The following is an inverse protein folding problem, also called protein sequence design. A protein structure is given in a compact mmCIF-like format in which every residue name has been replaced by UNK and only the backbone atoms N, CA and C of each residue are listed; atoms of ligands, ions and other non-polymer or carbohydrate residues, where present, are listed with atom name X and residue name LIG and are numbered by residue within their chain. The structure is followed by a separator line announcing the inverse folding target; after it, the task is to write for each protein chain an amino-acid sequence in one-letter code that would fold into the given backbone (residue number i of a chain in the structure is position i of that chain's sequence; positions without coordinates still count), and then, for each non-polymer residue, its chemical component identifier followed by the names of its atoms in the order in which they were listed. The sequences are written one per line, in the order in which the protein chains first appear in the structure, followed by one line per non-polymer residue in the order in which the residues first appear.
data_IF_433136547089
#
_entry.id   IF_433136547089
#
_cell.length_a   1.000
_cell.length_b   1.000
_cell.length_c   1.000
_cell.angle_alpha   90.00
_cell.angle_beta   90.00
_cell.angle_gamma   90.00
#
_symmetry.space_group_name_H-M   'P 1'
#
loop_
_entity.id
_entity.type
_entity.pdbx_description
1 polymer ?
#
# COMPACT_ATOMS: atom_id res chain seq x y z
N UNK A 1 21.57 -10.05 61.93
CA UNK A 1 22.56 -8.59 62.68
C UNK A 1 24.08 -9.51 62.10
N UNK A 2 24.84 -9.03 61.07
CA UNK A 2 26.00 -9.05 60.53
C UNK A 2 27.13 -9.31 61.86
N UNK A 3 27.47 -10.31 62.16
CA UNK A 3 28.50 -10.57 63.18
C UNK A 3 29.51 -9.87 63.56
N UNK A 4 30.56 -9.05 62.53
CA UNK A 4 31.55 -8.49 62.46
C UNK A 4 31.27 -7.07 61.83
N UNK A 5 32.10 -5.79 62.73
CA UNK A 5 32.00 -4.80 61.83
C UNK A 5 32.59 -4.78 60.64
N UNK A 6 31.84 -3.93 59.62
CA UNK A 6 32.49 -4.05 57.62
C UNK A 6 33.98 -2.76 58.27
N UNK A 7 34.91 -3.03 57.99
CA UNK A 7 36.10 -2.70 57.96
C UNK A 7 36.12 -1.54 56.97
N UNK A 8 36.77 0.17 57.82
CA UNK A 8 35.98 0.93 56.53
C UNK A 8 36.97 0.96 54.95
N UNK A 9 37.81 0.27 55.36
CA UNK A 9 38.70 0.27 53.93
C UNK A 9 38.65 -0.80 53.05
N UNK A 10 37.66 -1.35 53.62
CA UNK A 10 36.74 -2.50 52.06
C UNK A 10 35.51 -1.74 51.41
N UNK A 11 35.64 -0.38 51.82
CA UNK A 11 34.46 0.47 50.64
C UNK A 11 35.36 1.13 50.22
N UNK A 12 36.01 0.77 48.43
CA UNK A 12 36.29 1.67 48.05
C UNK A 12 34.84 2.09 47.33
N UNK A 13 34.93 3.78 48.12
CA UNK A 13 34.44 4.82 47.21
C UNK A 13 34.54 5.25 46.09
N UNK A 14 34.61 5.34 45.17
CA UNK A 14 35.56 6.22 43.92
C UNK A 14 35.33 7.47 44.33
N UNK A 15 36.38 8.01 44.08
CA UNK A 15 36.78 9.82 44.25
C UNK A 15 35.92 10.10 43.45
N UNK A 16 35.76 9.90 42.36
CA UNK A 16 35.08 10.55 41.16
C UNK A 16 33.43 10.83 41.88
N UNK A 17 33.16 9.33 42.46
CA UNK A 17 31.67 9.57 42.69
C UNK A 17 31.28 10.07 44.19
N UNK A 18 32.40 10.17 45.33
CA UNK A 18 31.92 10.76 46.34
C UNK A 18 32.39 12.33 46.10
N UNK A 19 32.94 12.68 44.88
CA UNK A 19 33.38 13.98 44.81
C UNK A 19 31.67 14.63 44.11
N UNK A 20 31.61 13.88 43.39
CA UNK A 20 30.24 14.11 42.53
C UNK A 20 28.83 14.36 43.13
N UNK A 21 28.83 13.25 44.35
CA UNK A 21 27.70 13.11 45.18
C UNK A 21 28.03 14.54 46.01
N UNK A 22 29.03 14.95 46.76
CA UNK A 22 29.18 16.16 47.65
C UNK A 22 28.94 17.26 46.96
N UNK A 23 29.47 17.24 45.37
CA UNK A 23 29.06 18.50 45.06
C UNK A 23 27.55 19.13 44.38
N UNK A 24 27.01 17.58 44.25
CA UNK A 24 25.14 17.87 44.31
C UNK A 24 24.23 18.05 45.36
N UNK A 25 24.92 17.95 46.74
CA UNK A 25 24.41 17.62 48.16
C UNK A 25 24.89 19.32 48.18
N UNK A 26 26.47 19.96 47.82
CA UNK A 26 26.73 21.53 47.96
C UNK A 26 25.84 22.11 47.11
N UNK A 27 25.44 21.79 46.12
CA UNK A 27 24.94 22.62 44.92
C UNK A 27 23.29 22.15 45.15
N UNK A 28 22.20 22.34 45.63
CA UNK A 28 21.00 21.65 45.20
C UNK A 28 20.37 22.87 44.20
N UNK A 29 19.46 22.24 43.40
CA UNK A 29 18.64 22.90 42.42
C UNK A 29 18.11 24.03 43.00
N UNK A 30 18.24 25.21 42.77
CA UNK A 30 17.81 26.41 43.22
C UNK A 30 15.94 26.27 42.29
N UNK A 31 15.47 27.36 43.08
CA UNK A 31 14.18 27.37 42.08
C UNK A 31 14.09 27.92 40.71
N UNK A 32 14.95 28.66 40.38
CA UNK A 32 15.54 28.98 39.09
C UNK A 32 15.98 27.80 37.96
N UNK A 33 16.95 26.96 38.79
CA UNK A 33 17.43 25.84 38.36
C UNK A 33 15.80 24.91 37.94
N UNK A 34 14.87 24.88 38.97
CA UNK A 34 13.67 24.26 38.50
C UNK A 34 12.51 24.36 37.68
N UNK A 35 12.86 26.11 37.72
CA UNK A 35 11.61 26.62 36.80
C UNK A 35 12.58 26.57 35.58
N UNK A 36 14.03 26.42 35.25
CA UNK A 36 14.27 26.11 33.93
C UNK A 36 14.11 24.82 33.27
N UNK A 37 14.39 23.84 34.39
CA UNK A 37 14.22 22.70 34.01
C UNK A 37 12.52 21.94 33.63
N UNK A 38 11.88 22.58 34.26
CA UNK A 38 10.05 22.62 33.71
C UNK A 38 10.02 23.02 32.64
N UNK A 39 10.22 24.02 32.30
CA UNK A 39 10.07 25.01 31.05
C UNK A 39 10.86 23.74 29.99
N UNK A 40 11.82 23.13 29.61
CA UNK A 40 12.21 22.20 29.12
C UNK A 40 11.65 21.00 29.00
N UNK A 41 11.42 20.50 29.91
CA UNK A 41 10.63 19.21 30.07
C UNK A 41 9.19 20.00 29.36
N UNK A 42 8.15 20.75 29.37
CA UNK A 42 7.27 21.30 28.77
C UNK A 42 7.05 21.44 27.49
N UNK A 43 8.34 22.12 26.94
CA UNK A 43 8.56 22.45 25.51
C UNK A 43 9.31 21.04 24.97
N UNK A 44 9.82 19.94 25.70
CA UNK A 44 10.36 18.70 24.77
C UNK A 44 8.99 17.73 24.93
N UNK A 45 7.94 17.87 25.50
CA UNK A 45 6.66 17.10 25.26
C UNK A 45 5.96 17.51 24.33
N UNK A 46 5.94 19.16 23.83
CA UNK A 46 5.33 19.53 23.05
C UNK A 46 5.61 19.60 21.93
N UNK A 47 7.23 19.41 21.51
CA UNK A 47 7.78 19.05 20.16
C UNK A 47 7.92 17.67 20.10
N UNK A 48 7.87 16.78 20.96
CA UNK A 48 7.24 15.31 21.10
C UNK A 48 6.20 15.21 19.94
N UNK A 49 5.39 15.61 20.41
CA UNK A 49 3.52 15.92 19.98
C UNK A 49 3.74 15.90 18.78
N UNK A 50 4.95 16.81 17.84
CA UNK A 50 4.77 17.19 16.44
C UNK A 50 6.08 16.40 15.80
N UNK A 51 6.74 15.06 16.56
CA UNK A 51 7.82 14.61 16.12
C UNK A 51 7.43 13.58 15.29
N UNK A 52 7.17 12.86 14.28
CA UNK A 52 6.95 11.88 13.47
C UNK A 52 8.25 11.41 12.77
N UNK A 53 9.32 11.29 12.85
CA UNK A 53 10.55 10.75 12.37
C UNK A 53 10.05 8.85 13.04
N UNK A 54 9.31 9.44 13.79
CA UNK A 54 9.52 7.04 13.96
C UNK A 54 8.30 6.80 12.87
N UNK A 55 7.52 7.70 12.48
CA UNK A 55 6.70 6.82 11.13
C UNK A 55 7.24 6.17 10.23
N UNK A 56 8.41 7.65 9.84
CA UNK A 56 9.67 6.95 8.67
C UNK A 56 10.38 5.85 9.26
N UNK A 57 10.61 5.56 10.31
CA UNK A 57 11.84 4.66 10.58
C UNK A 57 10.85 3.12 10.66
N UNK A 58 9.66 3.03 10.95
CA UNK A 58 8.42 2.25 10.99
C UNK A 58 8.52 2.06 9.61
N UNK A 59 8.12 2.90 8.66
CA UNK A 59 7.73 2.72 7.13
C UNK A 59 9.40 1.74 6.39
N UNK A 60 10.69 2.22 6.45
CA UNK A 60 11.61 1.80 6.36
C UNK A 60 11.41 0.26 6.67
N UNK A 61 11.24 -0.32 7.79
CA UNK A 61 11.38 -1.15 8.29
C UNK A 61 10.41 -1.99 7.53
N UNK A 62 9.44 -1.67 7.51
CA UNK A 62 8.17 -2.24 6.55
C UNK A 62 8.51 -2.93 5.45
N UNK A 63 9.17 -1.74 4.54
CA UNK A 63 10.19 -2.01 2.93
C UNK A 63 11.03 -2.77 2.97
N UNK A 64 12.00 -2.80 4.07
CA UNK A 64 12.60 -3.88 4.18
C UNK A 64 12.56 -5.37 4.31
N UNK A 65 11.09 -5.52 4.96
CA UNK A 65 10.87 -6.70 5.14
C UNK A 65 9.62 -7.16 3.71
N UNK A 66 9.48 -6.55 3.04
CA UNK A 66 8.74 -6.69 2.26
C UNK A 66 10.09 -7.06 1.34
N UNK A 67 11.01 -6.54 1.01
CA UNK A 67 12.12 -6.95 0.44
C UNK A 67 12.74 -8.42 0.79
N UNK A 68 12.64 -8.68 1.77
CA UNK A 68 13.44 -9.79 2.52
C UNK A 68 12.37 -11.22 1.94
N UNK A 69 11.19 -10.72 1.98
CA UNK A 69 10.23 -11.69 1.63
C UNK A 69 9.94 -11.68 0.31
N UNK A 70 10.43 -10.64 -0.86
CA UNK A 70 10.00 -10.52 -1.98
C UNK A 70 9.20 -11.92 -2.67
N UNK A 71 10.00 -12.84 -3.00
CA UNK A 71 9.61 -13.70 -3.71
C UNK A 71 8.52 -14.31 -3.39
N UNK A 72 7.77 -14.41 -1.71
CA UNK A 72 7.12 -14.70 -1.12
C UNK A 72 5.28 -13.52 -1.39
N UNK A 73 5.91 -12.73 -1.96
CA UNK A 73 4.76 -11.75 -1.64
C UNK A 73 4.67 -11.22 -3.17
N UNK A 74 4.04 -12.37 -3.99
CA UNK A 74 3.46 -11.64 -5.67
C UNK A 74 3.23 -10.49 -5.71
N UNK A 75 1.83 -10.10 -4.68
CA UNK A 75 0.87 -9.69 -4.61
C UNK A 75 0.62 -8.29 -4.17
N UNK A 76 2.14 -8.46 -3.25
CA UNK A 76 1.98 -7.29 -1.92
C UNK A 76 2.99 -5.87 -3.04
N UNK A 77 2.95 -5.10 -3.87
CA UNK A 77 3.84 -4.08 -4.64
C UNK A 77 4.78 -3.28 -3.52
N UNK A 78 5.94 -3.58 -3.80
CA UNK A 78 7.26 -3.26 -2.41
C UNK A 78 7.33 -1.91 -2.97
N UNK A 79 7.08 -1.52 -4.43
CA UNK A 79 6.48 0.12 -5.09
C UNK A 79 5.46 1.05 -3.84
N UNK A 80 4.44 0.42 -3.60
CA UNK A 80 3.46 0.91 -2.83
C UNK A 80 4.21 1.67 -1.40
N UNK A 81 4.85 0.50 -0.78
CA UNK A 81 5.39 1.15 0.69
C UNK A 81 6.45 2.47 0.03
N UNK A 82 6.90 2.32 -1.11
CA UNK A 82 7.56 3.94 -1.53
C UNK A 82 6.88 4.44 -1.62
N UNK A 83 6.28 4.46 -2.26
CA UNK A 83 5.05 5.68 -2.75
C UNK A 83 4.69 6.39 -1.51
N UNK A 84 3.89 5.49 -0.44
CA UNK A 84 3.61 5.77 0.78
C UNK A 84 4.80 6.76 1.44
N UNK A 85 5.50 6.46 1.33
CA UNK A 85 6.69 6.65 1.85
C UNK A 85 7.06 8.22 1.48
N UNK A 86 6.93 8.26 0.25
CA UNK A 86 7.24 9.90 -0.10
C UNK A 86 6.54 10.30 0.00
N UNK A 87 5.20 10.10 -0.40
CA UNK A 87 3.70 10.69 -0.17
C UNK A 87 3.50 11.33 1.19
N UNK A 88 3.88 11.02 1.80
CA UNK A 88 4.13 11.25 3.80
C UNK A 88 5.25 12.43 3.78
N UNK A 89 6.28 12.36 3.00
CA UNK A 89 7.79 12.76 3.44
C UNK A 89 7.63 14.37 3.82
N UNK A 90 6.76 14.77 2.66
CA UNK A 90 6.97 16.53 2.89
C UNK A 90 5.49 16.88 3.38
N UNK A 91 4.37 16.47 3.63
CA UNK A 91 3.53 16.97 4.01
C UNK A 91 3.19 16.56 5.61
N UNK A 92 3.80 15.42 6.09
CA UNK A 92 3.92 15.26 7.82
C UNK A 92 5.66 15.73 8.30
N UNK A 93 6.46 15.10 7.96
CA UNK A 93 7.64 14.88 8.33
C UNK A 93 8.32 16.18 8.26
N UNK A 94 8.39 16.70 6.66
CA UNK A 94 9.10 18.25 6.76
C UNK A 94 8.15 19.85 6.86
N UNK A 95 6.77 18.74 6.68
CA UNK A 95 6.12 20.30 7.61
C UNK A 95 6.03 20.28 8.68
N UNK A 96 6.70 18.93 9.64
CA UNK A 96 6.45 18.07 11.01
C UNK A 96 7.73 19.20 11.41
N UNK A 97 9.05 19.03 10.87
CA UNK A 97 10.45 19.63 11.39
C UNK A 97 10.49 21.27 10.98
N UNK A 98 9.97 21.89 10.04
CA UNK A 98 9.73 23.15 10.05
C UNK A 98 8.63 23.88 11.07
N UNK A 99 7.81 23.10 11.58
CA UNK A 99 7.03 23.18 12.67
C UNK A 99 7.45 23.30 14.12
N UNK A 100 8.48 22.40 14.38
CA UNK A 100 8.98 22.30 15.54
C UNK A 100 10.14 23.53 15.76
N UNK A 101 10.30 24.01 14.24
CA UNK A 101 11.77 24.96 14.45
C UNK A 101 10.39 26.36 14.87
N UNK A 102 9.60 26.38 14.53
CA UNK A 102 8.50 27.39 14.44
C UNK A 102 8.68 27.24 16.55
N UNK A 103 8.07 26.06 17.12
CA UNK A 103 7.89 25.89 18.47
C UNK A 103 8.43 26.24 19.42
N UNK A 104 9.84 25.91 18.69
CA UNK A 104 11.16 26.51 19.62
C UNK A 104 11.24 28.26 19.60
N UNK A 105 11.13 28.92 18.74
CA UNK A 105 11.12 29.66 18.47
C UNK A 105 10.56 30.53 19.78
N UNK A 106 8.97 30.21 19.68
CA UNK A 106 7.90 30.60 20.66
C UNK A 106 7.99 30.36 21.93
N UNK A 107 8.68 29.64 22.15
CA UNK A 107 9.15 29.07 23.80
C UNK A 107 10.71 28.94 24.07
N UNK A 108 11.20 29.99 23.00
CA UNK A 108 12.76 30.39 23.58
C UNK A 108 13.10 30.95 24.97
N UNK A 109 12.01 31.80 25.16
CA UNK A 109 12.36 32.60 26.38
C UNK A 109 11.46 32.06 27.71
N UNK A 110 12.21 31.26 28.64
CA UNK A 110 12.01 30.62 29.60
C UNK A 110 10.59 31.04 30.39
N UNK A 111 10.41 32.49 30.40
CA UNK A 111 9.25 32.94 31.16
C UNK A 111 7.60 32.75 30.54
N UNK A 112 7.92 31.93 29.38
CA UNK A 112 6.82 31.63 28.56
C UNK A 112 6.28 30.60 29.08
N UNK A 113 4.98 30.85 29.67
CA UNK A 113 4.12 29.58 30.18
C UNK A 113 3.81 28.86 29.17
N UNK A 114 4.07 27.51 29.09
CA UNK A 114 3.64 26.87 27.37
C UNK A 114 2.14 26.65 27.52
N UNK A 115 1.03 26.33 28.41
CA UNK A 115 0.27 26.36 28.37
C UNK A 115 -0.94 27.13 28.00
N UNK A 116 -0.83 28.43 28.60
CA UNK A 116 -1.44 29.74 28.76
C UNK A 116 -0.95 30.91 27.28
N UNK A 117 0.12 30.81 26.94
CA UNK A 117 0.83 31.49 25.73
C UNK A 117 -0.10 31.54 24.71
N UNK A 118 -1.27 32.35 24.46
CA UNK A 118 -2.28 32.74 23.55
C UNK A 118 -1.89 32.14 22.30
N UNK A 119 -0.76 32.86 21.78
CA UNK A 119 0.09 32.60 20.04
C UNK A 119 0.46 31.32 19.86
N UNK A 120 0.94 30.94 20.79
CA UNK A 120 1.64 29.36 20.98
C UNK A 120 0.10 28.48 20.96
N UNK A 121 -0.73 28.14 21.91
CA UNK A 121 -1.96 27.55 21.56
C UNK A 121 -2.35 27.62 20.56
N UNK A 122 -2.39 28.78 19.84
CA UNK A 122 -3.44 28.69 18.63
C UNK A 122 -2.58 27.89 17.39
N UNK A 123 -1.46 28.45 17.59
CA UNK A 123 -0.31 27.41 16.56
C UNK A 123 -0.44 26.36 16.59
N UNK A 124 -0.34 25.45 18.53
CA UNK A 124 -0.86 24.30 18.44
C UNK A 124 -2.01 24.06 17.91
N UNK A 125 -3.35 24.22 18.05
CA UNK A 125 -4.59 24.15 17.22
C UNK A 125 -4.47 23.91 15.82
N UNK A 126 -3.96 24.61 15.15
CA UNK A 126 -3.70 24.60 13.34
C UNK A 126 -2.89 23.74 13.37
N UNK A 127 -1.66 23.35 14.12
CA UNK A 127 -0.66 22.27 13.77
C UNK A 127 -1.64 20.73 14.50
N UNK A 128 -2.30 20.81 15.54
CA UNK A 128 -3.12 19.50 15.56
C UNK A 128 -4.36 19.06 14.73
N UNK A 129 -4.82 20.38 13.90
CA UNK A 129 -5.81 19.94 13.04
C UNK A 129 -5.19 19.54 11.68
N UNK A 130 -4.33 20.37 11.26
CA UNK A 130 -3.92 19.81 10.43
C UNK A 130 -2.58 18.55 10.12
N UNK A 131 -2.17 17.84 11.13
CA UNK A 131 -1.37 16.60 11.07
C UNK A 131 -2.57 15.71 11.28
N UNK A 132 -3.48 16.06 11.82
CA UNK A 132 -4.31 15.11 12.22
C UNK A 132 -5.37 14.77 10.41
N UNK A 133 -5.90 15.61 10.22
CA UNK A 133 -6.26 15.16 8.60
C UNK A 133 -4.84 14.78 7.73
N UNK A 134 -3.83 14.89 7.46
CA UNK A 134 -2.53 14.42 7.00
C UNK A 134 -2.16 12.89 7.49
N UNK A 135 -2.22 13.02 8.68
CA UNK A 135 -1.67 11.27 9.27
C UNK A 135 -2.59 10.57 8.98
N UNK A 136 -4.14 11.25 9.09
CA UNK A 136 -5.39 10.31 8.94
C UNK A 136 -5.58 9.67 7.53
N UNK A 137 -5.50 10.86 6.60
CA UNK A 137 -5.78 10.55 4.93
C UNK A 137 -4.46 10.24 4.50
N UNK A 138 -3.48 10.26 4.52
CA UNK A 138 -2.21 9.75 3.63
C UNK A 138 -1.78 9.04 4.33
N UNK A 139 -1.54 8.12 5.52
CA UNK A 139 -1.27 7.52 6.33
C UNK A 139 -2.13 6.17 6.94
N UNK A 140 -2.97 6.61 7.74
CA UNK A 140 -3.89 5.93 8.46
C UNK A 140 -4.30 4.88 7.76
N UNK A 141 -5.39 5.48 6.87
CA UNK A 141 -6.57 4.75 6.33
C UNK A 141 -5.65 4.14 4.80
N UNK A 142 -4.94 4.54 3.83
CA UNK A 142 -3.75 3.61 3.46
C UNK A 142 -3.54 2.02 3.91
N UNK A 143 -2.89 2.16 5.18
CA UNK A 143 -2.32 0.92 5.77
C UNK A 143 -3.43 0.54 6.14
N UNK A 144 -4.29 0.77 6.77
CA UNK A 144 -5.75 0.06 7.18
C UNK A 144 -6.60 -0.77 5.61
N UNK A 145 -6.02 -0.28 4.81
CA UNK A 145 -7.09 -0.74 3.31
C UNK A 145 -6.11 -1.82 2.92
N UNK A 146 -4.72 -1.68 3.30
CA UNK A 146 -3.73 -2.56 2.40
C UNK A 146 -3.79 -3.97 3.02
N UNK A 147 -3.72 -4.96 1.95
CA UNK A 147 -4.27 -6.50 2.13
C UNK A 147 -2.43 -6.93 1.44
N UNK A 148 -2.23 -7.67 2.54
CA UNK A 148 -0.98 -8.77 2.31
C UNK A 148 -0.91 -9.84 1.72
N UNK A 149 -1.06 -10.04 0.31
CA UNK A 149 -1.48 -11.07 -0.30
C UNK A 149 -0.06 -12.02 -0.29
N UNK A 150 -0.12 -13.22 0.45
CA UNK A 150 1.01 -14.21 0.23
C UNK A 150 0.94 -15.16 0.49
N UNK A 151 1.51 -16.30 0.01
CA UNK A 151 0.94 -17.89 0.07
C UNK A 151 2.03 -18.12 1.43
N UNK A 152 2.96 -17.66 1.65
CA UNK A 152 4.12 -18.03 2.49
C UNK A 152 3.40 -17.23 4.08
N UNK A 153 2.73 -18.37 4.49
CA UNK A 153 2.29 -17.78 5.89
C UNK A 153 3.21 -16.94 6.71
N UNK A 154 4.20 -17.32 7.12
CA UNK A 154 5.44 -16.28 7.59
C UNK A 154 5.86 -15.08 7.70
N UNK A 155 6.43 -14.63 5.88
CA UNK A 155 6.50 -14.33 5.05
C UNK A 155 5.08 -12.27 5.51
N UNK A 156 3.89 -13.22 5.35
CA UNK A 156 2.52 -12.53 5.26
C UNK A 156 2.54 -11.84 6.61
N UNK A 157 2.33 -12.76 7.73
CA UNK A 157 2.63 -12.65 9.27
C UNK A 157 3.38 -11.43 9.28
N UNK A 158 4.53 -11.71 8.77
CA UNK A 158 5.71 -10.91 9.12
C UNK A 158 5.86 -9.32 8.74
N UNK A 159 4.99 -9.03 7.50
CA UNK A 159 4.75 -8.07 7.31
C UNK A 159 3.76 -7.24 7.43
N UNK A 160 2.15 -8.01 7.73
CA UNK A 160 1.12 -7.67 8.69
C UNK A 160 1.54 -7.21 9.85
N UNK A 161 2.57 -7.92 10.96
CA UNK A 161 2.60 -7.76 11.80
C UNK A 161 3.79 -6.11 12.18
N UNK A 162 4.30 -6.22 10.87
CA UNK A 162 5.13 -4.66 10.95
C UNK A 162 4.33 -3.39 10.52
N UNK A 163 3.38 -3.97 9.75
CA UNK A 163 2.61 -3.17 9.36
C UNK A 163 1.23 -2.69 10.75
N UNK A 164 0.83 -3.87 11.66
CA UNK A 164 -0.12 -3.37 12.42
C UNK A 164 0.71 -2.99 13.99
N UNK A 165 1.99 -3.00 13.76
CA UNK A 165 2.82 -1.78 14.55
C UNK A 165 3.23 -0.48 14.08
N UNK A 166 3.04 -0.10 13.18
CA UNK A 166 3.13 1.26 12.97
C UNK A 166 1.50 2.17 12.86
N UNK A 167 0.33 1.26 12.64
CA UNK A 167 -0.80 1.62 12.79
C UNK A 167 -1.28 1.84 14.30
N UNK A 168 -0.45 1.02 15.41
CA UNK A 168 -0.67 1.28 16.62
C UNK A 168 -0.01 2.57 17.03
N UNK A 169 1.39 2.90 16.37
CA UNK A 169 2.14 4.09 17.19
C UNK A 169 1.38 5.31 16.13
N UNK A 170 0.75 4.98 14.97
CA UNK A 170 -0.11 6.17 14.77
C UNK A 170 -1.53 6.43 14.92
N UNK A 171 -2.23 5.76 15.52
CA UNK A 171 -3.31 6.09 16.45
C UNK A 171 -3.12 6.01 17.68
N UNK A 172 -2.02 6.08 18.37
CA UNK A 172 -1.14 6.70 19.76
C UNK A 172 -1.04 7.92 19.65
N UNK A 173 -0.46 8.51 18.57
CA UNK A 173 0.03 9.70 18.16
C UNK A 173 -1.48 10.78 17.64
N UNK A 174 -2.14 10.13 16.75
CA UNK A 174 -3.57 10.77 16.45
C UNK A 174 -4.96 11.02 17.97
N UNK A 175 -4.07 10.15 18.80
CA UNK A 175 -5.46 10.33 19.97
C UNK A 175 -4.81 12.08 20.82
N UNK A 176 -3.73 11.57 20.93
CA UNK A 176 -2.62 12.59 21.28
C UNK A 176 -2.95 13.94 20.34
N UNK A 177 -2.83 13.78 19.50
CA UNK A 177 -3.05 15.38 18.79
C UNK A 177 -4.63 15.64 18.71
N UNK A 178 -5.63 14.47 18.35
CA UNK A 178 -7.15 15.03 19.05
C UNK A 178 -6.92 15.62 20.45
N UNK A 179 -6.56 14.99 21.51
CA UNK A 179 -6.72 15.57 22.77
C UNK A 179 -6.02 16.91 22.94
N UNK A 180 -5.21 17.63 21.94
CA UNK A 180 -4.92 18.69 21.62
C UNK A 180 -5.68 19.62 21.41
N UNK A 181 -6.37 19.50 20.56
CA UNK A 181 -7.22 20.17 19.75
C UNK A 181 -7.67 21.43 20.10
N UNK A 182 -7.80 21.41 21.54
CA UNK A 182 -8.06 22.52 21.29
C UNK A 182 -6.73 23.78 22.36
N UNK A 183 -5.95 23.01 22.66
CA UNK A 183 -4.71 23.55 23.15
C UNK A 183 -3.91 22.45 23.88
N UNK A 184 -2.41 23.00 24.26
CA UNK A 184 -1.75 21.80 24.73
C UNK A 184 -2.07 21.92 26.09
N UNK A 185 -2.33 21.04 26.84
CA UNK A 185 -1.91 20.29 28.34
C UNK A 185 -1.36 19.26 28.71
N UNK A 186 -0.09 19.27 29.68
CA UNK A 186 0.67 18.41 30.02
C UNK A 186 -0.09 17.50 30.72
N UNK A 187 -1.04 17.85 31.07
CA UNK A 187 -1.57 16.37 31.85
C UNK A 187 -2.79 15.60 30.98
N UNK A 188 -3.12 16.63 29.98
CA UNK A 188 -4.20 16.27 29.07
C UNK A 188 -3.20 14.83 28.22
N UNK A 189 -2.23 15.33 27.43
CA UNK A 189 -1.31 14.99 26.86
C UNK A 189 -0.75 13.97 27.17
N UNK A 190 0.11 13.44 28.62
CA UNK A 190 0.76 12.74 28.91
C UNK A 190 -0.69 11.42 29.61
N UNK A 191 -2.08 11.91 30.00
CA UNK A 191 -3.13 10.69 30.38
C UNK A 191 -3.42 10.33 29.26
N UNK A 192 -3.44 10.29 28.19
CA UNK A 192 -4.37 10.40 26.81
C UNK A 192 -2.86 9.40 25.78
N UNK A 193 -1.71 9.68 26.47
CA UNK A 193 -0.97 9.06 25.78
C UNK A 193 -0.47 7.63 26.47
N UNK A 194 -0.29 7.82 27.95
CA UNK A 194 -0.54 6.70 28.62
C UNK A 194 -1.51 5.71 28.40
N UNK A 195 -2.61 5.73 28.36
CA UNK A 195 -4.30 5.36 27.75
C UNK A 195 -4.15 4.52 26.36
N UNK A 196 -3.73 5.82 25.58
CA UNK A 196 -3.79 5.01 24.46
C UNK A 196 -3.17 4.02 23.94
N UNK A 197 -1.57 4.31 24.58
CA UNK A 197 -0.89 2.79 24.44
C UNK A 197 -0.93 1.95 25.44
N UNK A 198 -1.37 1.81 26.34
CA UNK A 198 -1.92 0.76 27.06
C UNK A 198 -3.29 0.23 25.94
N UNK A 199 -4.40 0.55 25.49
CA UNK A 199 -5.25 0.10 24.61
C UNK A 199 -4.70 -0.40 23.59
N UNK A 200 -3.65 0.41 22.61
CA UNK A 200 -3.53 0.03 21.34
C UNK A 200 -2.62 -1.53 21.73
N UNK A 201 -1.73 -1.43 22.94
CA UNK A 201 -1.10 -3.02 23.08
C UNK A 201 -2.14 -4.03 23.54
N UNK A 202 -3.54 -3.82 24.02
CA UNK A 202 -4.85 -4.93 24.43
C UNK A 202 -5.27 -5.15 23.28
N UNK A 203 -5.52 -4.08 22.30
CA UNK A 203 -6.06 -4.37 20.79
C UNK A 203 -5.65 -5.34 19.85
N UNK A 204 -6.48 -6.19 19.92
CA UNK A 204 -6.24 -7.25 18.38
C UNK A 204 -5.93 -6.59 17.02
N UNK A 205 -5.12 -7.78 16.76
CA UNK A 205 -4.65 -7.11 14.83
C UNK A 205 -5.60 -6.68 14.40
N UNK A 206 -5.75 -5.76 13.49
CA UNK A 206 -6.59 -5.18 12.22
C UNK A 206 -7.85 -5.78 11.93
N UNK A 207 -8.83 -5.51 12.15
CA UNK A 207 -10.10 -6.53 11.69
C UNK A 207 -9.85 -6.86 9.86
N UNK A 208 -9.47 -8.10 9.63
CA UNK A 208 -9.10 -8.24 8.01
C UNK A 208 -10.54 -7.71 7.32
N UNK A 209 -10.21 -6.31 6.06
CA UNK A 209 -10.60 -6.30 4.78
C UNK A 209 -11.02 -7.27 4.05
N UNK A 210 -12.08 -8.05 4.56
CA UNK A 210 -12.34 -9.44 3.62
C UNK A 210 -12.35 -9.66 2.40
N UNK A 211 -12.53 -8.28 1.36
CA UNK A 211 -12.53 -8.41 -0.10
C UNK A 211 -12.01 -6.90 -0.39
N UNK A 212 -10.64 -7.08 -1.14
CA UNK A 212 -10.53 -5.87 -2.03
C UNK A 212 -9.26 -6.75 -3.05
N UNK A 213 -9.39 -5.75 -4.13
CA UNK A 213 -8.93 -6.56 -5.17
C UNK A 213 -7.90 -6.47 -5.12
N UNK A 214 -6.58 -7.69 -5.64
CA UNK A 214 -5.46 -7.63 -5.93
C UNK A 214 -4.44 -6.29 -6.78
N UNK A 215 -3.99 -5.94 -5.96
CA UNK A 215 -2.88 -4.75 -6.67
C UNK A 215 -1.78 -5.07 -8.08
N UNK A 216 -2.15 -6.37 -8.13
CA UNK A 216 -1.27 -6.78 -10.05
C UNK A 216 -2.25 -6.53 -10.74
N UNK A 217 -1.82 -6.86 -12.15
CA UNK A 217 -2.90 -7.14 -13.17
C UNK A 217 -3.46 -8.58 -13.34
N UNK A 218 -4.54 -8.28 -13.10
CA UNK A 218 -5.30 -9.73 -13.23
C UNK A 218 -6.28 -9.24 -14.45
N UNK A 219 -6.47 -9.68 -15.21
CA UNK A 219 -6.92 -9.06 -16.82
C UNK A 219 -8.64 -9.62 -16.53
N UNK A 220 -8.43 -10.87 -15.52
CA UNK A 220 -10.21 -11.57 -15.05
C UNK A 220 -10.22 -11.67 -13.29
N UNK A 221 -10.77 -10.37 -12.84
CA UNK A 221 -10.56 -10.49 -11.30
C UNK A 221 -11.59 -11.83 -10.35
N UNK A 222 -12.59 -11.82 -11.05
CA UNK A 222 -13.38 -12.59 -10.91
C UNK A 222 -13.07 -13.80 -11.13
N UNK A 223 -12.77 -14.76 -12.36
CA UNK A 223 -11.46 -15.96 -12.25
C UNK A 223 -10.67 -15.91 -11.59
N UNK A 224 -9.98 -14.89 -11.11
CA UNK A 224 -9.09 -15.41 -9.92
C UNK A 224 -9.72 -15.55 -8.80
N UNK A 225 -10.81 -14.91 -8.00
CA UNK A 225 -11.18 -15.13 -6.72
C UNK A 225 -12.26 -16.57 -6.94
N UNK A 226 -12.68 -16.93 -8.05
CA UNK A 226 -13.41 -18.35 -8.15
C UNK A 226 -12.23 -19.17 -7.91
N UNK A 227 -10.79 -19.16 -8.20
CA UNK A 227 -9.97 -20.10 -8.49
C UNK A 227 -9.23 -19.65 -6.90
N UNK A 228 -9.15 -18.63 -6.32
CA UNK A 228 -8.73 -18.46 -5.14
C UNK A 228 -9.70 -19.27 -3.51
N UNK A 229 -11.09 -19.33 -4.18
CA UNK A 229 -11.78 -19.87 -3.73
C UNK A 229 -11.93 -21.31 -3.88
N UNK A 230 -11.75 -21.90 -4.72
CA UNK A 230 -11.54 -23.18 -5.46
C UNK A 230 -10.30 -23.86 -4.53
N UNK A 231 -9.63 -22.93 -4.67
CA UNK A 231 -7.87 -23.70 -4.05
C UNK A 231 -8.02 -23.73 -2.61
N UNK A 232 -8.99 -22.88 -1.57
CA UNK A 232 -8.81 -22.59 -0.34
C UNK A 232 -9.55 -23.55 -0.27
N UNK A 233 -11.13 -24.02 -0.54
CA UNK A 233 -11.92 -25.43 -0.72
C UNK A 233 -11.29 -26.85 -0.73
N UNK A 234 -10.93 -26.95 -1.64
CA UNK A 234 -9.47 -28.03 -2.08
C UNK A 234 -8.43 -27.96 -1.00
N UNK A 235 -8.00 -27.31 -0.71
CA UNK A 235 -6.54 -27.47 0.38
C UNK A 235 -7.58 -27.86 1.73
N UNK A 236 -8.79 -27.66 2.23
CA UNK A 236 -9.45 -27.91 3.02
C UNK A 236 -9.80 -29.63 3.04
N UNK A 237 -10.29 -29.80 2.11
CA UNK A 237 -10.82 -30.84 1.61
C UNK A 237 -9.52 -32.35 1.67
N UNK A 238 -8.30 -31.68 1.11
CA UNK A 238 -6.83 -32.77 1.00
C UNK A 238 -6.28 -32.15 2.47
N UNK A 239 -7.11 -31.97 3.43
CA UNK A 239 -6.30 -30.84 4.64
C UNK A 239 -4.46 -30.94 4.53
N UNK A 240 -4.45 -29.65 3.52
CA UNK A 240 -2.93 -29.57 2.72
C UNK A 240 -3.25 -28.13 2.98
N UNK A 241 -1.90 -27.21 2.77
CA UNK A 241 -1.44 -25.90 2.62
C UNK A 241 -2.00 -25.46 1.25
N UNK A 242 -3.07 -24.27 0.88
CA UNK A 242 -3.66 -24.06 -0.23
C UNK A 242 -2.37 -23.90 -1.68
N UNK A 243 -1.04 -23.37 -1.03
CA UNK A 243 -0.08 -22.97 -1.91
C UNK A 243 0.61 -24.70 -2.81
N UNK A 244 0.71 -25.93 -1.68
CA UNK A 244 0.92 -27.30 -2.34
C UNK A 244 -0.26 -27.46 -3.58
N UNK A 245 -1.21 -27.28 -3.38
CA UNK A 245 -1.74 -27.14 -4.81
C UNK A 245 -1.51 -26.15 -5.99
N UNK A 246 -1.76 -24.83 -5.60
CA UNK A 246 -0.83 -23.99 -6.75
C UNK A 246 -0.69 -23.03 -5.89
N UNK A 247 0.05 -22.02 -6.55
CA UNK A 247 0.79 -20.45 -5.73
C UNK A 247 -0.17 -20.05 -6.24
N UNK A 248 -0.43 -18.59 -5.93
CA UNK A 248 -0.87 -16.84 -5.98
C UNK A 248 -0.56 -16.84 -7.42
N UNK A 249 0.74 -16.71 -7.87
CA UNK A 249 1.39 -16.30 -8.74
C UNK A 249 1.22 -17.48 -9.93
N UNK A 250 0.91 -18.55 -9.87
CA UNK A 250 0.02 -19.41 -10.96
C UNK A 250 -1.32 -19.09 -10.80
N UNK A 251 -2.01 -18.65 -9.94
CA UNK A 251 -3.79 -18.50 -10.48
C UNK A 251 -3.59 -16.74 -10.90
N UNK A 252 -3.16 -16.03 -10.71
CA UNK A 252 -2.50 -14.84 -11.80
C UNK A 252 -2.34 -15.64 -13.63
N UNK A 253 -1.75 -16.17 -13.70
CA UNK A 253 -1.22 -16.77 -14.62
C UNK A 253 -2.25 -17.88 -15.27
N UNK A 254 -3.11 -17.98 -14.70
CA UNK A 254 -4.03 -19.29 -15.37
C UNK A 254 -5.11 -18.45 -15.57
N UNK A 255 -5.50 -17.06 -14.55
CA UNK A 255 -6.48 -16.27 -14.72
C UNK A 255 -6.57 -15.02 -16.16
N UNK A 256 -4.99 -14.87 -16.34
CA UNK A 256 -5.12 -13.77 -17.72
C UNK A 256 -4.66 -15.03 -18.44
N UNK A 257 -4.23 -16.04 -18.32
CA UNK A 257 -4.00 -16.57 -19.81
C UNK A 257 -5.45 -18.25 -20.30
N UNK A 258 -6.66 -18.05 -19.84
CA UNK A 258 -7.81 -18.65 -19.83
C UNK A 258 -7.24 -19.90 -20.23
N UNK A 259 -6.71 -20.82 -20.11
CA UNK A 259 -6.46 -22.03 -20.41
C UNK A 259 -8.05 -22.86 -20.25
N UNK A 260 -8.28 -23.52 -21.23
CA UNK A 260 -9.52 -24.46 -21.51
C UNK A 260 -9.10 -25.80 -22.23
N UNK A 261 -7.89 -26.21 -22.17
CA UNK A 261 -7.30 -27.63 -22.59
C UNK A 261 -6.24 -28.23 -21.62
N UNK A 262 -6.09 -29.03 -21.56
CA UNK A 262 -4.77 -29.39 -20.52
C UNK A 262 -3.65 -29.13 -21.42
N UNK A 263 -3.08 -29.38 -22.46
CA UNK A 263 -2.21 -28.66 -23.49
C UNK A 263 -1.93 -27.14 -22.80
N UNK A 264 -2.88 -26.24 -22.92
CA UNK A 264 -3.09 -25.00 -22.88
C UNK A 264 -2.70 -24.44 -21.03
N UNK A 265 -2.93 -25.39 -20.34
CA UNK A 265 -3.11 -25.37 -18.93
C UNK A 265 -1.50 -25.59 -18.66
N UNK A 266 -0.69 -26.96 -19.30
CA UNK A 266 0.34 -27.27 -19.66
C UNK A 266 1.51 -25.62 -19.85
N UNK A 267 0.92 -25.12 -20.79
CA UNK A 267 1.56 -24.11 -21.05
C UNK A 267 2.29 -22.76 -19.55
N UNK A 268 0.81 -22.50 -18.91
CA UNK A 268 0.96 -22.06 -18.14
C UNK A 268 2.17 -21.91 -16.54
N UNK A 269 2.45 -20.80 -16.75
CA UNK A 269 3.96 -20.85 -15.87
C UNK A 269 3.60 -21.24 -14.49
N UNK A 270 4.30 -22.23 -13.94
CA UNK A 270 3.99 -22.99 -12.40
C UNK A 270 3.07 -24.06 -12.77
N UNK A 271 2.44 -24.49 -13.78
CA UNK A 271 1.55 -25.55 -13.98
C UNK A 271 2.69 -26.86 -14.27
N UNK A 272 3.16 -27.69 -13.61
CA UNK A 272 3.60 -29.19 -13.60
C UNK A 272 3.11 -30.39 -14.27
N UNK A 273 3.75 -30.86 -14.25
CA UNK A 273 3.07 -32.41 -15.01
C UNK A 273 2.21 -33.12 -14.12
N UNK A 274 3.04 -33.23 -12.81
CA UNK A 274 2.50 -33.11 -11.31
C UNK A 274 0.94 -32.76 -11.05
N UNK A 275 0.96 -31.49 -10.81
CA UNK A 275 -0.23 -30.31 -10.54
C UNK A 275 -1.10 -30.44 -12.14
N UNK A 276 -0.99 -30.63 -13.01
CA UNK A 276 -1.78 -31.30 -14.18
C UNK A 276 -2.49 -32.22 -14.22
N UNK A 277 -1.62 -33.42 -13.63
CA UNK A 277 -2.28 -34.52 -13.09
C UNK A 277 -3.20 -34.91 -12.01
N UNK A 278 -2.81 -34.05 -10.95
CA UNK A 278 -3.74 -34.20 -9.57
C UNK A 278 -4.81 -32.94 -10.09
N UNK A 279 -5.09 -32.01 -10.30
CA UNK A 279 -5.85 -30.78 -10.32
C UNK A 279 -5.94 -30.08 -11.61
N UNK A 280 -5.71 -30.44 -12.33
CA UNK A 280 -5.71 -30.36 -13.79
C UNK A 280 -7.05 -29.58 -14.30
N UNK A 281 -7.65 -31.29 -14.28
CA UNK A 281 -9.01 -30.91 -15.37
C UNK A 281 -9.98 -30.08 -14.06
N UNK A 282 -10.00 -29.94 -12.57
CA UNK A 282 -10.66 -29.35 -11.68
C UNK A 282 -10.53 -27.83 -11.67
N UNK A 283 -9.41 -27.20 -12.46
CA UNK A 283 -8.48 -26.45 -12.42
C UNK A 283 -9.55 -25.60 -14.05
N UNK A 284 -9.72 -26.42 -14.96
CA UNK A 284 -10.39 -26.07 -16.24
C UNK A 284 -11.63 -26.18 -16.18
N UNK A 285 -11.95 -26.81 -14.94
CA UNK A 285 -13.39 -26.58 -14.72
C UNK A 285 -13.99 -25.21 -14.50
N UNK A 286 -13.30 -24.62 -13.32
CA UNK A 286 -13.11 -23.54 -12.59
C UNK A 286 -13.09 -21.95 -14.09
N UNK A 287 -12.22 -22.31 -14.81
CA UNK A 287 -11.69 -21.97 -16.00
C UNK A 287 -12.68 -21.62 -16.90
N UNK A 288 -13.39 -22.55 -17.94
CA UNK A 288 -14.43 -23.43 -18.65
C UNK A 288 -15.70 -22.83 -18.44
N UNK A 289 -16.63 -22.64 -16.55
CA UNK A 289 -17.20 -22.49 -15.93
C UNK A 289 -17.56 -20.80 -15.92
N UNK A 290 -16.51 -20.48 -15.40
CA UNK A 290 -16.06 -18.74 -16.06
C UNK A 290 -16.40 -18.23 -17.23
N UNK A 291 -15.74 -19.17 -18.22
CA UNK A 291 -15.70 -18.40 -19.85
C UNK A 291 -17.53 -18.91 -19.84
N UNK A 292 -17.31 -19.62 -19.78
CA UNK A 292 -19.05 -20.12 -20.00
C UNK A 292 -20.67 -18.63 -19.34
N UNK A 293 -20.07 -19.18 -17.40
CA UNK A 293 -21.52 -17.74 -17.47
C UNK A 293 -21.00 -16.70 -17.99
N UNK A 294 -19.82 -16.39 -18.47
CA UNK A 294 -19.21 -15.14 -19.57
C UNK A 294 -19.59 -15.16 -20.16
N UNK A 295 -19.80 -16.17 -21.11
CA UNK A 295 -20.48 -16.52 -22.27
C UNK A 295 -21.88 -16.05 -22.51
N UNK A 296 -22.92 -17.10 -21.52
CA UNK A 296 -24.08 -17.00 -20.82
C UNK A 296 -24.37 -15.75 -21.22
N UNK A 297 -23.93 -14.73 -20.13
CA UNK A 297 -24.32 -13.39 -19.92
C UNK A 297 -24.01 -12.57 -21.52
N UNK A 298 -23.76 -13.34 -22.57
CA UNK A 298 -23.58 -12.69 -23.81
C UNK A 298 -24.28 -13.42 -24.91
N UNK A 299 -24.96 -14.56 -24.38
CA UNK A 299 -25.67 -15.12 -25.29
C UNK A 299 -26.70 -15.19 -25.54
N UNK A 300 -27.87 -14.41 -25.07
CA UNK A 300 -28.78 -13.61 -25.44
C UNK A 300 -28.59 -12.80 -26.99
N UNK A 301 -27.80 -12.94 -27.60
CA UNK A 301 -27.47 -12.84 -29.01
C UNK A 301 -26.65 -13.66 -29.83
N UNK A 302 -27.19 -15.26 -29.86
CA UNK A 302 -27.10 -15.91 -31.32
C UNK A 302 -25.48 -16.72 -30.90
N UNK A 303 -26.02 -17.84 -31.64
CA UNK A 303 -25.01 -19.47 -31.80
C UNK A 303 -24.35 -19.39 -32.94
N UNK A 304 -23.04 -19.93 -33.08
CA UNK A 304 -22.35 -21.07 -33.57
C UNK A 304 -20.77 -20.82 -33.64
N UNK A 305 -19.95 -21.90 -33.76
CA UNK A 305 -18.91 -22.68 -33.88
C UNK A 305 -17.91 -21.77 -34.14
N UNK A 306 -16.54 -21.66 -33.98
CA UNK A 306 -15.57 -22.81 -33.81
C UNK A 306 -14.22 -22.24 -33.92
N UNK A 307 -13.28 -23.00 -32.57
CA UNK A 307 -11.75 -23.55 -32.40
C UNK A 307 -11.05 -22.18 -32.74
N UNK A 308 -9.37 -22.72 -32.79
CA UNK A 308 -8.31 -21.34 -31.88
C UNK A 308 -7.35 -22.01 -32.38
N UNK A 309 -6.51 -20.63 -32.77
CA UNK A 309 -4.91 -20.71 -32.64
C UNK A 309 -4.32 -19.50 -31.87
N UNK A 310 -3.10 -19.55 -31.68
CA UNK A 310 -2.28 -19.23 -30.61
C UNK A 310 -2.50 -17.42 -30.50
N UNK A 311 -2.06 -17.19 -28.84
CA UNK A 311 -2.44 -15.48 -27.74
C UNK A 311 -1.81 -14.47 -29.11
N UNK A 312 -0.66 -14.56 -29.56
CA UNK A 312 -0.49 -13.62 -30.89
C UNK A 312 -1.38 -13.72 -32.13
N UNK A 313 -1.80 -14.81 -32.73
CA UNK A 313 -2.90 -14.94 -33.61
C UNK A 313 -3.95 -14.50 -33.35
N UNK A 314 -4.12 -14.47 -32.49
CA UNK A 314 -5.54 -13.85 -31.64
C UNK A 314 -5.54 -12.04 -31.87
N UNK A 315 -4.63 -12.10 -30.78
CA UNK A 315 -4.54 -10.25 -31.34
C UNK A 315 -4.10 -9.85 -32.74
N UNK A 316 -3.71 -10.46 -33.34
CA UNK A 316 -3.07 -10.26 -35.18
C UNK A 316 -4.81 -10.67 -35.48
N UNK A 317 -5.52 -11.13 -35.56
CA UNK A 317 -6.74 -11.20 -35.97
C UNK A 317 -8.02 -10.08 -35.71
N UNK A 318 -7.76 -9.45 -34.43
CA UNK A 318 -8.27 -8.25 -34.16
C UNK A 318 -7.65 -7.05 -34.51
N UNK A 319 -6.26 -7.17 -34.65
CA UNK A 319 -5.89 -5.91 -35.46
C UNK A 319 -5.89 -5.90 -36.74
N UNK A 320 -6.16 -6.94 -37.77
CA UNK A 320 -6.46 -7.66 -39.66
C UNK A 320 -7.98 -7.06 -39.28
N UNK A 321 -8.82 -7.36 -38.40
CA UNK A 321 -10.20 -6.92 -38.62
C UNK A 321 -10.14 -5.50 -38.16
N UNK A 322 -9.51 -4.82 -37.33
CA UNK A 322 -9.75 -3.10 -37.28
C UNK A 322 -9.23 -2.64 -38.38
N UNK A 323 -7.94 -3.09 -38.83
CA UNK A 323 -7.63 -2.54 -40.20
C UNK A 323 -8.36 -2.66 -41.51
N UNK A 324 -9.42 -3.50 -41.46
CA UNK A 324 -10.53 -3.69 -42.47
C UNK A 324 -11.89 -2.53 -42.00
N UNK A 325 -11.61 -1.80 -41.11
CA UNK A 325 -12.45 -0.66 -41.25
C UNK A 325 -13.71 -1.35 -40.29
N UNK A 326 -13.66 -2.38 -39.72
CA UNK A 326 -14.84 -2.67 -38.16
C UNK A 326 -14.40 -2.11 -37.41
N UNK A 327 -15.52 -1.72 -36.54
CA UNK A 327 -15.71 -0.95 -35.33
C UNK A 327 -15.04 -2.28 -34.21
N UNK A 328 -14.63 -1.92 -32.83
CA UNK A 328 -14.30 -2.43 -31.51
C UNK A 328 -15.69 -3.00 -31.08
N UNK A 329 -16.54 -2.97 -31.27
CA UNK A 329 -18.14 -3.79 -30.93
C UNK A 329 -18.29 -4.39 -32.16
N UNK A 330 -18.14 -4.28 -33.31
CA UNK A 330 -18.25 -5.04 -34.34
C UNK A 330 -17.39 -6.23 -34.08
N UNK A 331 -15.95 -6.32 -34.23
CA UNK A 331 -14.85 -7.18 -34.17
C UNK A 331 -15.37 -7.92 -33.06
N UNK A 332 -15.50 -7.00 -32.15
CA UNK A 332 -16.13 -8.01 -30.51
C UNK A 332 -17.08 -9.15 -30.80
N UNK A 333 -18.14 -8.99 -31.11
CA UNK A 333 -19.18 -9.75 -31.69
C UNK A 333 -18.62 -10.67 -32.94
N UNK A 334 -18.07 -10.09 -34.33
CA UNK A 334 -17.74 -10.76 -35.16
C UNK A 334 -17.05 -12.47 -34.33
N UNK A 335 -16.06 -11.60 -33.42
CA UNK A 335 -15.06 -12.91 -32.59
C UNK A 335 -15.79 -13.42 -31.28
N UNK A 336 -16.81 -13.48 -30.99
CA UNK A 336 -17.46 -13.79 -29.83
C UNK A 336 -16.63 -13.26 -28.70
N UNK A 337 -15.97 -11.78 -28.48
CA UNK A 337 -15.25 -11.55 -27.42
C UNK A 337 -16.18 -10.04 -26.71
N UNK A 338 -15.69 -9.85 -25.58
CA UNK A 338 -15.82 -8.57 -25.17
C UNK A 338 -15.56 -7.58 -25.95
N UNK A 339 -15.92 -6.16 -26.04
CA UNK A 339 -15.06 -4.64 -26.54
C UNK A 339 -13.65 -5.11 -25.72
N UNK A 340 -14.12 -4.69 -24.18
CA UNK A 340 -12.49 -4.91 -23.24
C UNK A 340 -11.67 -5.80 -24.04
N UNK A 341 -12.08 -6.92 -24.12
CA UNK A 341 -10.98 -7.54 -24.69
C UNK A 341 -10.45 -7.08 -26.40
N UNK A 342 -11.03 -7.00 -27.10
CA UNK A 342 -10.67 -6.26 -28.13
C UNK A 342 -9.43 -5.12 -27.73
N UNK A 343 -10.01 -4.32 -27.07
CA UNK A 343 -9.38 -2.86 -26.56
C UNK A 343 -8.20 -3.48 -25.93
N UNK A 344 -7.98 -4.56 -25.42
CA UNK A 344 -6.80 -5.33 -24.75
C UNK A 344 -5.27 -5.50 -25.88
N UNK A 345 -6.19 -6.27 -26.89
CA UNK A 345 -5.51 -6.29 -28.25
C UNK A 345 -5.02 -5.10 -28.83
N UNK A 346 -5.94 -4.14 -28.85
CA UNK A 346 -5.49 -3.46 -29.97
C UNK A 346 -4.11 -2.05 -29.21
N UNK A 347 -4.75 -2.31 -27.49
CA UNK A 347 -3.89 -1.43 -27.04
C UNK A 347 -2.44 -2.39 -26.98
N UNK A 348 -2.09 -3.50 -26.94
CA UNK A 348 -0.91 -4.55 -27.48
C UNK A 348 -0.26 -3.53 -28.65
N UNK A 349 -0.92 -3.72 -29.98
CA UNK A 349 -0.83 -3.37 -31.20
C UNK A 349 0.07 -1.74 -31.13
N UNK A 350 -0.63 -1.13 -29.85
CA UNK A 350 -0.20 0.35 -30.08
C UNK A 350 1.26 0.30 -29.05
N UNK A 351 1.45 -0.49 -28.15
CA UNK A 351 2.35 -0.54 -27.61
C UNK A 351 3.40 -1.22 -28.33
N UNK A 352 3.58 -2.27 -29.54
CA UNK A 352 4.39 -2.57 -30.41
C UNK A 352 4.67 -1.67 -32.05
N UNK A 353 3.91 -0.51 -31.79
CA UNK A 353 4.18 0.17 -33.04
C UNK A 353 2.85 0.08 -34.27
N UNK A 354 2.52 -1.01 -33.61
CA UNK A 354 1.79 -2.30 -35.28
C UNK A 354 0.96 -0.84 -35.61
N UNK A 355 0.21 -0.28 -34.39
CA UNK A 355 -1.10 0.43 -34.60
C UNK A 355 -1.04 1.91 -34.20
N UNK A 356 -1.15 2.91 -34.97
CA UNK A 356 -1.10 4.30 -34.63
C UNK A 356 -2.63 4.13 -33.57
N UNK A 357 -2.40 5.23 -32.77
CA UNK A 357 -3.27 5.67 -31.82
C UNK A 357 -4.43 6.43 -32.62
N UNK A 358 -3.90 7.69 -33.29
CA UNK A 358 -4.67 8.06 -34.32
C UNK A 358 -5.72 7.39 -35.13
N UNK A 359 -5.38 6.20 -35.51
CA UNK A 359 -6.62 5.25 -35.94
C UNK A 359 -7.44 4.60 -35.42
N UNK A 360 -7.52 5.05 -33.89
CA UNK A 360 -8.48 4.76 -32.84
C UNK A 360 -9.11 5.30 -32.51
N UNK A 361 -8.60 6.95 -31.55
CA UNK A 361 -9.17 7.73 -31.66
C UNK A 361 -8.87 8.95 -32.30
N UNK A 362 -9.28 10.07 -32.20
CA UNK A 362 -9.29 11.34 -32.13
C UNK A 362 -7.84 12.05 -31.45
N UNK A 363 -6.49 12.56 -31.94
CA UNK A 363 -5.76 12.75 -30.73
C UNK A 363 -6.24 14.22 -29.78
N UNK A 364 -7.53 15.01 -30.47
CA UNK A 364 -7.99 16.04 -29.74
C UNK A 364 -8.55 15.32 -28.40
N UNK A 365 -9.33 13.71 -28.53
CA UNK A 365 -9.74 13.09 -27.29
C UNK A 365 -8.71 12.55 -26.88
N UNK A 366 -7.79 11.96 -27.20
CA UNK A 366 -6.56 11.40 -26.48
C UNK A 366 -5.76 12.66 -25.94
N UNK A 367 -5.59 13.59 -26.13
CA UNK A 367 -4.63 14.53 -25.09
C UNK A 367 -4.58 15.48 -23.93
N UNK A 368 -6.25 15.48 -23.30
CA UNK A 368 -6.02 15.30 -21.75
C UNK A 368 -5.79 14.62 -21.18
N UNK A 369 -5.72 13.34 -21.18
CA UNK A 369 -5.23 11.74 -20.84
C UNK A 369 -3.82 11.68 -21.37
N UNK A 370 -3.37 12.20 -22.28
CA UNK A 370 -2.08 12.02 -22.56
C UNK A 370 -1.14 12.98 -21.73
N UNK A 371 -2.11 14.20 -21.84
CA UNK A 371 -0.91 15.24 -20.53
C UNK A 371 -1.27 14.85 -19.30
N UNK A 372 -2.01 14.47 -18.84
CA UNK A 372 -2.43 13.62 -17.38
C UNK A 372 -1.36 12.78 -17.00
N UNK A 373 -0.88 11.54 -17.96
CA UNK A 373 -0.28 10.37 -17.60
C UNK A 373 1.15 11.01 -17.73
N UNK A 374 1.73 12.10 -18.53
CA UNK A 374 2.94 12.29 -18.92
C UNK A 374 3.38 13.15 -17.81
N UNK A 375 2.26 14.13 -17.12
CA UNK A 375 3.03 15.00 -15.90
C UNK A 375 3.69 14.20 -15.01
N UNK A 376 2.82 13.17 -14.79
CA UNK A 376 2.68 12.59 -13.69
C UNK A 376 3.68 10.96 -13.48
N UNK A 377 4.64 10.87 -14.98
CA UNK A 377 4.62 9.73 -15.72
C UNK A 377 4.27 8.28 -15.18
N UNK A 378 3.13 8.43 -14.76
CA UNK A 378 2.32 6.79 -14.55
C UNK A 378 1.99 6.51 -15.31
N UNK A 379 2.23 4.84 -15.00
CA UNK A 379 1.89 3.79 -15.28
C UNK A 379 0.24 3.30 -15.36
N UNK A 380 -0.54 3.20 -13.18
CA UNK A 380 -1.19 3.11 -13.22
C UNK A 380 -2.43 3.93 -13.85
N UNK A 381 -3.00 3.15 -14.58
CA UNK A 381 -4.45 3.89 -15.24
C UNK A 381 -5.61 4.48 -14.27
N UNK A 382 -6.02 3.50 -12.62
CA UNK A 382 -6.98 4.23 -11.86
C UNK A 382 -6.78 5.46 -11.75
N UNK A 383 -6.10 6.12 -11.16
CA UNK A 383 -5.75 7.98 -11.22
C UNK A 383 -6.55 8.69 -12.84
N UNK A 384 -6.21 8.21 -13.99
CA UNK A 384 -6.57 8.77 -14.91
C UNK A 384 -8.34 8.60 -14.92
N UNK A 385 -8.36 7.15 -14.50
CA UNK A 385 -10.03 6.70 -14.61
C UNK A 385 -11.02 7.57 -14.05
N UNK A 386 -10.60 8.04 -12.45
CA UNK A 386 -11.04 8.46 -11.59
C UNK A 386 -11.53 10.24 -11.82
N UNK A 387 -9.76 10.61 -12.25
CA UNK A 387 -10.20 11.87 -13.28
C UNK A 387 -11.27 12.14 -14.44
N UNK A 388 -11.10 10.88 -14.68
CA UNK A 388 -12.08 11.49 -16.37
C UNK A 388 -13.20 10.68 -16.25
N UNK A 389 -13.53 9.87 -15.54
CA UNK A 389 -14.75 9.14 -15.56
C UNK A 389 -14.81 8.14 -16.41
N UNK A 390 -16.33 8.59 -16.86
CA UNK A 390 -16.87 8.11 -18.42
C UNK A 390 -16.96 8.83 -19.71
N UNK A 391 -15.95 9.63 -19.50
CA UNK A 391 -15.25 10.25 -20.75
C UNK A 391 -14.48 9.50 -21.29
N UNK A 392 -13.48 8.22 -20.66
CA UNK A 392 -12.62 7.34 -21.37
C UNK A 392 -13.11 6.19 -20.65
N UNK A 393 -13.01 5.27 -21.64
CA UNK A 393 -12.75 3.52 -20.96
C UNK A 393 -11.56 3.10 -20.47
N UNK A 394 -11.25 2.39 -19.84
CA UNK A 394 -10.41 1.13 -19.29
C UNK A 394 -9.49 1.19 -20.40
N UNK A 395 -10.09 0.57 -21.27
CA UNK A 395 -9.09 0.43 -22.77
C UNK A 395 -8.52 1.52 -23.44
N UNK A 396 -9.27 2.30 -23.56
CA UNK A 396 -8.46 3.77 -24.26
C UNK A 396 -7.38 4.43 -23.56
N UNK A 397 -7.78 4.72 -22.39
CA UNK A 397 -6.65 4.99 -21.23
C UNK A 397 -5.30 3.92 -21.40
N UNK A 398 -5.30 2.63 -21.33
CA UNK A 398 -4.76 2.15 -21.66
C UNK A 398 -3.97 1.93 -23.30
N UNK A 399 -4.56 2.29 -24.56
CA UNK A 399 -4.21 2.16 -25.81
C UNK A 399 -3.44 3.67 -25.58
N UNK A 400 -3.82 4.98 -24.73
CA UNK A 400 -2.93 6.20 -24.81
C UNK A 400 -1.68 5.49 -23.97
N UNK A 401 -1.62 5.30 -22.52
CA UNK A 401 -0.64 5.09 -22.16
C UNK A 401 0.75 4.05 -23.16
N UNK A 402 0.31 3.00 -23.74
CA UNK A 402 0.86 2.60 -24.45
C UNK A 402 1.76 3.20 -25.02
N UNK A 403 0.56 4.55 -26.24
CA UNK A 403 1.10 4.97 -26.67
C UNK A 403 2.43 6.01 -26.53
N UNK A 404 2.39 6.53 -24.92
CA UNK A 404 3.27 7.29 -24.32
C UNK A 404 4.39 6.42 -24.38
N UNK A 405 4.83 4.98 -24.28
CA UNK A 405 5.54 4.24 -23.85
C UNK A 405 6.09 3.91 -25.11
N UNK A 406 5.43 3.86 -26.19
CA UNK A 406 5.97 3.58 -27.82
C UNK A 406 6.37 4.73 -27.74
N UNK A 407 6.41 5.57 -27.62
CA UNK A 407 7.14 7.35 -28.46
C UNK A 407 7.90 7.53 -27.23
N UNK A 408 8.41 6.76 -26.00
CA UNK A 408 9.95 7.13 -25.40
C UNK A 408 9.26 8.57 -24.48
N UNK A 409 8.51 8.62 -24.55
CA UNK A 409 7.44 9.61 -23.17
C UNK A 409 7.30 9.33 -21.71
N UNK A 410 6.81 8.21 -22.08
CA UNK A 410 6.81 7.11 -20.16
C UNK A 410 8.14 6.13 -20.55
N UNK A 411 8.36 5.85 -19.72
CA UNK A 411 9.84 4.63 -19.55
C UNK A 411 8.79 3.51 -19.85
N UNK A 412 9.63 2.22 -20.73
CA UNK A 412 8.43 0.84 -20.51
C UNK A 412 9.25 0.66 -19.37
N UNK A 413 8.30 0.02 -18.55
CA UNK A 413 8.80 -0.88 -16.88
C UNK A 413 9.43 -2.03 -17.33
N UNK A 414 10.00 -2.18 -18.35
CA UNK A 414 10.51 -4.02 -18.61
C UNK A 414 11.75 -4.46 -17.57
#
# INVERSE_FOLDING_TARGET
VLSTPIRPQGLTTDAQVSTFSKAVEEHPPGPEALALARHAYEQSLLLELFNFETFHRFLVRIIKRTKEHARALPETPQSWFLDLGRDTREPISGVGEKFQIQIRRLTDDPSVAVENHEILQERVRKGCAYFTDKITTLLLEPLQAMVVASDNQAARKAVEEAIDQLIRQVQIKLACLKACAQGFSIQTYLTVRAQASVDMHAAKSRRRARDQKPAVDVVHPDLYQRLKTWRQAKADEKDVSPNTLITLKTMISVANALPQSRMQLKKVRGIGKKTLANIGDELLVQVRDYVNSHKEAAVEVSESSNTPDDADDTRQASLDLFRKGKSIADIAKHRGFVASTIETHLAHSVKSGQLPLAEIMPLEKAQPAMDFLRAEQMLALSPAKEKFGDQYTYGELRMILHHLIYTGVIGDPR
#
